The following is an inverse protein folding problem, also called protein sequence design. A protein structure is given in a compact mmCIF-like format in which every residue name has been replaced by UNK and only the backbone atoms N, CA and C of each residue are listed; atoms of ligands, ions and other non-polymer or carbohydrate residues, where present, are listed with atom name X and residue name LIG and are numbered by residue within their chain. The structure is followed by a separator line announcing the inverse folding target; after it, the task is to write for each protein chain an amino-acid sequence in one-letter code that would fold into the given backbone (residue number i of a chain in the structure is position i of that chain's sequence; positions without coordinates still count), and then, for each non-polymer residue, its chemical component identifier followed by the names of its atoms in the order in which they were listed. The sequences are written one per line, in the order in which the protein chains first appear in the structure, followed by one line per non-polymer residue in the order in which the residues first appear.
data_IF_869822257691
#
_entry.id   IF_869822257691
#
_cell.length_a   1.000
_cell.length_b   1.000
_cell.length_c   1.000
_cell.angle_alpha   90.00
_cell.angle_beta   90.00
_cell.angle_gamma   90.00
#
_symmetry.space_group_name_H-M   'P 1'
#
loop_
_entity.id
_entity.type
_entity.pdbx_description
1 polymer ?
#
# COMPACT_ATOMS: atom_id res chain seq x y z
N UNK A 1 -1.19 -18.30 19.49
CA UNK A 1 -2.19 -18.83 18.66
C UNK A 1 -2.74 -17.83 18.08
N UNK A 2 -3.87 -17.85 16.91
CA UNK A 2 -4.69 -16.84 16.46
C UNK A 2 -5.86 -16.97 16.04
N UNK A 3 -7.13 -16.71 16.74
CA UNK A 3 -8.53 -16.95 16.03
C UNK A 3 -8.51 -15.08 14.74
N UNK A 4 -9.55 -16.31 13.90
CA UNK A 4 -10.00 -15.25 12.67
C UNK A 4 -11.28 -15.49 12.35
N UNK A 5 -12.05 -14.68 12.36
CA UNK A 5 -13.26 -14.48 11.93
C UNK A 5 -13.87 -13.44 10.31
N UNK A 6 -14.62 -14.52 9.55
CA UNK A 6 -14.23 -13.98 8.21
C UNK A 6 -16.44 -13.63 8.24
N UNK A 7 -16.05 -12.48 7.68
CA UNK A 7 -17.99 -12.15 7.35
C UNK A 7 -18.67 -12.93 6.94
N UNK A 8 -18.49 -13.98 6.28
CA UNK A 8 -19.14 -15.24 5.27
C UNK A 8 -19.47 -15.90 6.61
N UNK A 9 -18.81 -16.04 7.81
CA UNK A 9 -18.89 -16.54 8.98
C UNK A 9 -17.86 -17.76 9.20
N UNK A 10 -16.87 -17.88 8.50
CA UNK A 10 -15.94 -18.78 8.45
C UNK A 10 -14.48 -18.22 9.96
N UNK A 11 -14.53 -19.29 11.04
CA UNK A 11 -14.05 -19.60 11.96
C UNK A 11 -12.87 -20.01 11.83
N UNK A 12 -11.88 -19.47 12.24
CA UNK A 12 -10.65 -20.55 12.14
C UNK A 12 -9.19 -19.89 13.22
N UNK A 13 -8.93 -21.33 13.77
CA UNK A 13 -7.29 -20.56 14.24
C UNK A 13 -6.79 -21.25 13.86
N UNK A 14 -5.26 -20.58 13.84
CA UNK A 14 -4.52 -20.59 13.51
C UNK A 14 -2.88 -20.19 14.14
N UNK A 15 -1.92 -20.08 13.46
CA UNK A 15 -0.63 -19.97 14.44
C UNK A 15 0.01 -18.31 14.49
N UNK A 16 0.05 -17.79 15.13
CA UNK A 16 0.72 -16.46 15.10
C UNK A 16 2.37 -16.36 14.81
N UNK A 17 3.16 -15.25 14.34
CA UNK A 17 4.43 -15.46 14.02
C UNK A 17 5.00 -14.00 13.55
N UNK A 18 3.61 -12.87 13.91
CA UNK A 18 3.83 -11.62 13.34
C UNK A 18 3.61 -10.94 15.22
N UNK A 19 3.44 -9.50 14.87
CA UNK A 19 2.76 -8.96 15.98
C UNK A 19 1.47 -9.29 17.01
N UNK A 20 1.10 -8.86 18.18
CA UNK A 20 -0.06 -9.15 18.63
C UNK A 20 -0.77 -8.16 18.88
N UNK A 21 -2.67 -8.29 18.95
CA UNK A 21 -3.27 -7.55 18.59
C UNK A 21 -4.74 -7.92 18.17
N UNK A 22 -5.54 -7.34 18.65
CA UNK A 22 -6.69 -7.45 17.74
C UNK A 22 -6.88 -6.74 16.43
N UNK A 23 -6.95 -7.02 15.46
CA UNK A 23 -6.86 -6.22 13.83
C UNK A 23 -8.31 -6.20 12.82
N UNK A 24 -8.97 -5.28 12.18
CA UNK A 24 -10.28 -5.36 11.42
C UNK A 24 -9.62 -4.93 9.97
N UNK A 25 -9.64 -5.92 8.78
CA UNK A 25 -9.51 -5.70 8.21
C UNK A 25 -9.86 -6.21 6.59
N UNK A 26 -10.02 -5.89 5.00
CA UNK A 26 -10.48 -7.11 3.99
C UNK A 26 -9.28 -7.57 3.82
N UNK A 27 -10.03 -9.03 3.78
CA UNK A 27 -9.02 -9.65 3.15
C UNK A 27 -9.02 -10.45 1.38
N UNK A 28 -7.55 -10.09 1.52
CA UNK A 28 -7.09 -9.90 -0.01
C UNK A 28 -6.13 -11.12 -0.46
N UNK A 29 -6.44 -11.39 -1.75
CA UNK A 29 -5.11 -12.25 -2.03
C UNK A 29 -3.77 -11.47 -3.13
N UNK A 30 -2.56 -12.26 -3.14
CA UNK A 30 -1.59 -11.94 -4.02
C UNK A 30 -0.44 -12.98 -4.37
N UNK A 31 -0.44 -13.45 -5.80
CA UNK A 31 0.19 -14.32 -6.37
C UNK A 31 1.62 -14.20 -6.46
N UNK A 32 1.87 -13.02 -6.32
CA UNK A 32 3.75 -12.74 -6.71
C UNK A 32 4.08 -14.08 -5.53
N UNK A 33 5.30 -14.75 -6.67
CA UNK A 33 5.90 -15.86 -5.80
C UNK A 33 7.45 -15.47 -5.13
N UNK A 34 7.45 -13.79 -4.91
CA UNK A 34 8.82 -13.21 -4.63
C UNK A 34 8.45 -11.93 -4.04
N UNK A 35 9.32 -10.65 -3.50
CA UNK A 35 8.56 -9.73 -3.52
C UNK A 35 7.27 -9.85 -1.76
N UNK A 36 7.44 -10.58 -1.19
CA UNK A 36 6.68 -10.29 -0.08
C UNK A 36 6.61 -8.92 0.79
N UNK A 37 7.87 -8.52 1.33
CA UNK A 37 7.84 -7.65 2.29
C UNK A 37 7.84 -6.10 1.29
N UNK A 38 8.06 -5.85 -0.42
CA UNK A 38 7.56 -4.54 -0.98
C UNK A 38 5.97 -4.94 -0.78
N UNK A 39 5.39 -5.82 -0.85
CA UNK A 39 3.33 -6.11 -1.02
C UNK A 39 3.34 -5.57 0.71
N UNK A 40 3.73 -6.41 1.40
CA UNK A 40 3.43 -5.91 2.97
C UNK A 40 3.70 -4.11 3.31
N UNK A 41 4.48 -3.39 2.66
CA UNK A 41 4.95 -2.03 2.34
C UNK A 41 4.01 -1.38 1.63
N UNK A 42 3.77 -1.72 1.02
CA UNK A 42 2.95 -0.98 -0.35
C UNK A 42 1.61 -0.30 0.43
N UNK A 43 1.42 1.01 0.25
CA UNK A 43 0.33 1.98 0.92
C UNK A 43 -1.06 0.92 0.25
N UNK A 44 -0.96 0.71 -0.83
CA UNK A 44 -2.14 0.15 -1.29
C UNK A 44 -3.24 -0.84 -0.60
N UNK A 45 -2.28 -1.38 -0.01
CA UNK A 45 -2.69 -2.56 1.08
C UNK A 45 -3.00 -1.86 2.59
N UNK A 46 -3.43 -0.62 2.95
CA UNK A 46 -3.39 0.00 4.07
C UNK A 46 -4.94 -0.51 4.24
N UNK A 47 -5.35 -1.06 5.31
CA UNK A 47 -6.05 -1.70 5.75
C UNK A 47 -6.66 -3.26 5.75
N UNK A 48 -6.00 -3.46 5.07
CA UNK A 48 -6.08 -5.01 4.34
C UNK A 48 -5.32 -6.32 4.84
N UNK A 49 -5.81 -7.77 4.83
CA UNK A 49 -5.01 -8.80 5.17
C UNK A 49 -4.56 -9.37 3.51
N UNK A 50 -3.22 -9.75 3.39
CA UNK A 50 -3.07 -9.88 2.56
C UNK A 50 -2.41 -11.73 2.24
N UNK A 51 -3.28 -12.50 2.06
CA UNK A 51 -3.26 -14.12 1.33
C UNK A 51 -2.04 -14.14 0.51
N UNK A 52 -0.72 -14.57 0.89
CA UNK A 52 0.00 -14.80 -0.05
C UNK A 52 -0.34 -16.43 -0.59
N UNK A 53 -0.33 -16.22 -2.20
CA UNK A 53 -0.09 -17.63 -2.34
C UNK A 53 0.41 -18.64 -2.45
N UNK A 54 2.18 -18.01 -2.60
CA UNK A 54 3.21 -18.92 -2.55
C UNK A 54 3.34 -19.22 -1.31
N UNK A 55 3.73 -20.64 -1.16
CA UNK A 55 3.54 -21.64 0.35
C UNK A 55 4.59 -20.96 1.08
N UNK A 56 6.09 -21.12 1.04
CA UNK A 56 6.93 -20.65 1.78
C UNK A 56 7.15 -18.98 1.73
N UNK A 57 6.77 -18.51 2.96
CA UNK A 57 7.29 -17.07 3.08
C UNK A 57 8.08 -16.80 3.87
N UNK A 58 8.42 -15.55 3.95
CA UNK A 58 10.25 -15.32 4.83
C UNK A 58 11.65 -16.37 4.94
N UNK A 59 11.74 -16.66 3.55
CA UNK A 59 13.12 -17.62 3.29
C UNK A 59 13.93 -16.76 2.86
N UNK A 60 13.95 -15.69 2.62
CA UNK A 60 14.87 -14.38 2.43
C UNK A 60 15.02 -12.98 3.31
N UNK A 61 13.99 -13.33 4.71
CA UNK A 61 14.06 -12.44 5.44
C UNK A 61 13.78 -10.81 4.67
N UNK A 62 14.28 -10.45 6.29
CA UNK A 62 13.71 -8.55 5.52
C UNK A 62 14.94 -7.67 5.75
N UNK A 63 14.55 -6.55 5.13
CA UNK A 63 15.40 -5.24 5.17
C UNK A 63 14.81 -4.32 4.41
N UNK A 64 15.47 -3.00 5.36
CA UNK A 64 14.50 -1.54 5.30
C UNK A 64 15.21 -1.27 3.66
N UNK A 65 15.64 -1.46 2.78
CA UNK A 65 16.08 -1.49 1.38
C UNK A 65 14.81 -2.00 0.98
N UNK A 66 14.24 -2.79 0.71
CA UNK A 66 12.40 -3.61 0.22
C UNK A 66 11.56 -2.67 0.95
N UNK A 67 11.77 -1.15 1.64
CA UNK A 67 10.12 -1.17 2.02
C UNK A 67 9.79 -0.23 0.57
N UNK A 68 8.68 -0.45 0.20
CA UNK A 68 7.99 0.36 -0.75
C UNK A 68 7.48 1.87 -0.23
N UNK A 69 7.19 1.95 1.66
CA UNK A 69 6.62 2.51 2.73
C UNK A 69 6.97 2.95 3.80
N UNK A 70 7.02 4.22 4.64
CA UNK A 70 7.09 3.49 5.88
C UNK A 70 5.52 3.10 6.37
N UNK A 71 4.36 2.91 5.58
CA UNK A 71 2.90 2.16 5.90
C UNK A 71 2.97 0.81 5.92
N UNK A 72 2.18 -0.24 6.08
CA UNK A 72 2.23 -1.25 6.11
C UNK A 72 0.52 -2.02 5.99
N UNK A 73 0.35 -3.13 5.11
CA UNK A 73 -1.13 -3.88 5.13
C UNK A 73 -1.65 -4.21 7.20
N UNK A 74 -2.53 -4.75 7.22
CA UNK A 74 -3.14 -4.82 8.16
C UNK A 74 -2.45 -6.21 8.95
N UNK A 75 -2.14 -7.16 8.31
CA UNK A 75 -1.73 -8.27 8.22
C UNK A 75 -1.31 -9.35 7.49
N UNK A 76 -0.75 -10.39 7.44
CA UNK A 76 -0.60 -11.35 6.41
C UNK A 76 -0.68 -13.09 6.92
N UNK A 77 -1.23 -13.54 5.58
CA UNK A 77 -1.79 -14.78 6.00
C UNK A 77 -0.61 -15.70 4.97
N UNK A 78 -0.29 -16.36 5.87
CA UNK A 78 0.89 -17.12 4.87
C UNK A 78 0.69 -19.21 4.75
N UNK A 79 1.08 -19.80 4.24
CA UNK A 79 0.92 -21.32 3.99
C UNK A 79 2.20 -21.70 5.53
N UNK A 80 3.22 -21.83 5.08
CA UNK A 80 4.45 -22.04 5.65
C UNK A 80 5.35 -20.65 5.71
N UNK A 81 5.43 -20.36 7.29
CA UNK A 81 6.63 -19.76 7.89
C UNK A 81 7.76 -20.01 7.75
N UNK A 82 9.27 -19.28 7.27
CA UNK A 82 10.36 -19.96 7.57
C UNK A 82 11.09 -18.97 8.57
N UNK A 83 11.15 -19.29 9.90
CA UNK A 83 12.22 -18.91 10.32
C UNK A 83 13.05 -18.56 10.38
N UNK A 84 14.14 -19.36 10.26
CA UNK A 84 15.42 -19.79 9.34
C UNK A 84 15.29 -18.70 8.02
N UNK A 85 16.17 -17.74 7.44
CA UNK A 85 16.26 -17.01 6.28
C UNK A 85 17.65 -17.10 5.93
N UNK A 86 17.94 -16.90 4.14
CA UNK A 86 19.35 -17.32 3.75
C UNK A 86 19.32 -16.30 2.81
N UNK A 87 19.59 -14.78 2.62
CA UNK A 87 19.75 -14.24 1.62
C UNK A 87 20.72 -13.08 2.59
N UNK A 88 21.78 -12.92 1.36
CA UNK A 88 22.86 -11.63 2.04
C UNK A 88 22.95 -10.22 2.65
N UNK A 89 21.23 -9.84 1.37
CA UNK A 89 20.80 -8.65 1.95
C UNK A 89 19.47 -8.49 3.50
N UNK A 90 19.79 -9.74 3.75
CA UNK A 90 18.34 -9.68 5.13
C UNK A 90 19.12 -9.07 6.13
N UNK A 91 18.28 -8.71 6.88
CA UNK A 91 19.21 -7.73 8.41
C UNK A 91 18.56 -8.28 9.25
N UNK A 92 17.26 -8.96 9.29
CA UNK A 92 16.29 -9.54 10.37
C UNK A 92 15.17 -10.63 9.54
N UNK A 93 14.87 -11.63 10.31
CA UNK A 93 13.67 -12.64 10.13
C UNK A 93 12.69 -11.47 9.72
N UNK A 94 11.41 -12.13 8.90
CA UNK A 94 10.18 -11.44 8.56
C UNK A 94 9.09 -11.39 10.30
N UNK A 95 9.05 -12.23 11.12
CA UNK A 95 8.85 -12.28 12.40
C UNK A 95 9.19 -10.84 13.00
N UNK A 96 10.54 -10.70 12.76
CA UNK A 96 10.67 -9.46 13.61
C UNK A 96 10.43 -7.94 12.80
N UNK A 97 10.56 -8.39 11.47
CA UNK A 97 9.66 -6.95 10.55
C UNK A 97 8.51 -7.12 11.37
N UNK A 98 7.79 -7.24 11.26
CA UNK A 98 6.46 -7.85 10.91
C UNK A 98 5.87 -7.43 12.89
N UNK A 99 6.66 -7.68 13.69
CA UNK A 99 6.23 -7.49 15.03
C UNK A 99 6.76 -5.29 15.37
N UNK A 100 8.11 -5.55 14.29
CA UNK A 100 8.31 -3.84 14.59
C UNK A 100 7.63 -2.96 13.64
N UNK A 101 6.60 -3.50 12.56
CA UNK A 101 5.98 -2.55 11.87
C UNK A 101 4.51 -2.79 12.54
N UNK A 102 4.27 -3.54 13.76
CA UNK A 102 2.75 -3.90 14.33
C UNK A 102 1.54 -4.60 13.23
N UNK A 103 2.59 -5.24 12.10
CA UNK A 103 1.45 -5.83 11.50
C UNK A 103 1.85 -7.58 11.93
N UNK A 104 0.01 -7.77 11.79
CA UNK A 104 -0.43 -9.56 12.61
C UNK A 104 0.28 -10.36 11.25
N UNK A 105 1.19 -11.26 12.07
CA UNK A 105 1.59 -12.46 11.04
C UNK A 105 1.17 -14.14 11.57
N UNK A 106 0.20 -14.38 10.28
CA UNK A 106 -0.85 -15.99 10.61
C UNK A 106 0.08 -16.86 9.64
N UNK A 107 0.30 -18.05 10.37
CA UNK A 107 0.65 -19.05 9.37
C UNK A 107 -0.02 -20.08 10.04
N UNK A 108 -0.53 -21.32 9.22
CA UNK A 108 -0.56 -22.66 9.33
C UNK A 108 -1.92 -22.52 8.66
N UNK A 109 -2.56 -21.76 8.00
CA UNK A 109 -3.32 -21.87 7.46
C UNK A 109 -3.60 -22.19 5.86
N UNK A 110 -4.89 -22.89 5.59
CA UNK A 110 -4.78 -22.79 4.03
C UNK A 110 -5.25 -21.66 2.77
N UNK A 111 -4.23 -21.63 2.76
CA UNK A 111 -4.50 -20.37 1.91
C UNK A 111 -4.90 -20.61 0.02
N UNK A 112 -4.60 -21.77 0.16
CA UNK A 112 -5.23 -22.47 -1.42
C UNK A 112 -6.85 -22.01 -0.73
N UNK A 113 -7.11 -22.70 -0.21
CA UNK A 113 -8.84 -23.11 0.02
C UNK A 113 -9.33 -21.14 0.11
N UNK A 114 -8.75 -20.40 1.02
CA UNK A 114 -9.20 -19.15 1.56
C UNK A 114 -8.83 -18.30 -0.21
N UNK A 115 -7.96 -18.66 -1.02
CA UNK A 115 -7.81 -18.26 -1.94
C UNK A 115 -8.86 -18.67 -3.05
N UNK A 116 -9.74 -19.85 -2.52
CA UNK A 116 -10.68 -20.22 -3.51
C UNK A 116 -12.08 -19.34 -2.87
N UNK A 117 -11.99 -19.42 -2.03
CA UNK A 117 -12.86 -18.52 -1.19
C UNK A 117 -13.22 -17.28 -1.54
N UNK A 118 -12.33 -16.20 -1.84
CA UNK A 118 -12.78 -14.91 -2.36
C UNK A 118 -12.48 -15.21 -3.87
N UNK A 119 -11.82 -16.06 -4.56
CA UNK A 119 -12.09 -15.74 -5.84
C UNK A 119 -13.77 -16.42 -6.15
N UNK A 120 -14.62 -16.90 -5.17
CA UNK A 120 -15.94 -17.03 -5.58
C UNK A 120 -16.81 -15.57 -4.94
N UNK A 121 -16.65 -15.39 -3.91
CA UNK A 121 -17.24 -14.07 -3.06
C UNK A 121 -16.92 -12.72 -3.21
N UNK A 122 -15.75 -12.80 -4.02
CA UNK A 122 -14.98 -11.15 -3.62
C UNK A 122 -14.21 -10.85 -2.22
N UNK A 123 -13.76 -10.00 -2.34
CA UNK A 123 -12.86 -9.58 -0.92
C UNK A 123 -13.92 -9.79 0.07
N UNK A 124 -13.64 -9.92 1.59
CA UNK A 124 -13.80 -10.11 2.25
C UNK A 124 -13.65 -9.42 3.58
N UNK A 125 -14.61 -9.00 4.67
CA UNK A 125 -13.79 -8.03 5.80
C UNK A 125 -13.75 -9.66 6.82
N UNK A 126 -12.61 -9.36 7.71
CA UNK A 126 -12.23 -9.95 8.27
C UNK A 126 -11.54 -9.64 9.71
N UNK A 127 -11.82 -10.21 11.13
CA UNK A 127 -11.51 -9.75 12.24
C UNK A 127 -10.05 -11.02 12.41
N UNK A 128 -9.03 -10.41 12.90
CA UNK A 128 -8.28 -11.59 13.83
C UNK A 128 -7.55 -11.03 14.84
N UNK A 129 -7.38 -12.31 16.12
CA UNK A 129 -7.01 -11.62 17.30
C UNK A 129 -6.05 -12.60 17.99
N UNK A 130 -4.79 -12.29 18.85
CA UNK A 130 -4.04 -12.61 19.14
C UNK A 130 -4.37 -13.02 20.75
N UNK A 131 -5.98 -12.64 21.22
CA UNK A 131 -6.18 -11.94 22.86
C UNK A 131 -7.63 -12.67 22.45
N UNK A 132 -8.48 -12.18 22.34
CA UNK A 132 -9.55 -13.07 21.72
C UNK A 132 -10.33 -13.98 20.83
N UNK A 133 -9.92 -14.86 21.56
CA UNK A 133 -10.79 -16.42 20.64
C UNK A 133 -12.12 -16.85 21.33
N UNK A 134 -13.41 -15.80 21.50
CA UNK A 134 -14.31 -16.11 21.29
C UNK A 134 -15.23 -16.07 19.67
N UNK A 135 -15.68 -16.52 18.93
CA UNK A 135 -16.04 -16.75 18.04
C UNK A 135 -17.04 -15.69 18.23
N UNK A 136 -18.17 -15.80 18.73
CA UNK A 136 -19.51 -14.23 19.07
C UNK A 136 -18.93 -12.67 19.35
N UNK A 137 -17.83 -12.84 20.35
CA UNK A 137 -17.43 -11.59 20.21
C UNK A 137 -16.57 -11.02 19.23
N UNK A 138 -15.32 -11.92 18.71
CA UNK A 138 -15.08 -11.78 16.85
C UNK A 138 -16.02 -11.29 15.64
N UNK A 139 -17.10 -12.51 16.12
CA UNK A 139 -18.34 -11.59 14.99
C UNK A 139 -19.26 -10.23 15.06
N UNK A 140 -19.24 -10.25 16.73
CA UNK A 140 -20.05 -8.90 17.08
C UNK A 140 -18.51 -7.43 16.67
N UNK A 141 -17.11 -7.64 17.14
CA UNK A 141 -16.12 -6.96 16.45
C UNK A 141 -16.04 -6.25 14.84
N UNK A 142 -16.32 -7.51 14.12
CA UNK A 142 -16.32 -7.50 12.68
C UNK A 142 -17.52 -6.69 12.36
N UNK A 143 -18.74 -6.87 12.93
CA UNK A 143 -20.16 -6.36 12.59
C UNK A 143 -20.01 -5.01 12.81
N UNK A 144 -19.25 -4.16 13.50
CA UNK A 144 -19.05 -3.49 13.97
C UNK A 144 -18.57 -2.09 13.44
N UNK A 145 -17.33 -2.87 12.74
CA UNK A 145 -16.11 -2.46 12.15
C UNK A 145 -16.77 -1.62 10.74
N UNK A 146 -16.22 -0.32 10.65
CA UNK A 146 -16.58 0.17 9.12
C UNK A 146 -16.12 -0.66 7.79
N UNK A 147 -16.20 -0.37 6.63
CA UNK A 147 -15.86 -0.99 5.52
C UNK A 147 -14.65 -0.25 5.07
N UNK A 148 -13.51 -1.12 4.23
CA UNK A 148 -12.66 -0.22 3.82
C UNK A 148 -13.45 0.98 3.25
N UNK A 149 -14.39 0.77 2.08
CA UNK A 149 -14.59 1.81 1.18
C UNK A 149 -15.31 2.76 1.84
N UNK A 150 -15.82 2.67 2.95
CA UNK A 150 -15.73 3.90 4.23
C UNK A 150 -14.99 4.70 5.13
N UNK A 151 -13.84 3.97 4.81
CA UNK A 151 -12.95 4.99 5.53
C UNK A 151 -11.90 5.35 4.39
N UNK A 152 -11.25 7.06 5.14
CA UNK A 152 -10.65 7.80 4.78
C UNK A 152 -8.98 7.55 4.24
N UNK A 153 -8.84 5.97 3.62
CA UNK A 153 -7.61 5.45 3.64
C UNK A 153 -6.33 6.34 2.93
N UNK A 154 -6.64 7.39 1.82
CA UNK A 154 -5.60 8.05 1.70
C UNK A 154 -5.20 9.09 2.25
N UNK A 155 -5.68 9.71 2.95
CA UNK A 155 -5.77 10.56 4.11
C UNK A 155 -4.56 10.14 4.89
N UNK A 156 -4.54 8.78 5.67
CA UNK A 156 -4.16 8.05 6.41
C UNK A 156 -2.76 7.86 5.95
N UNK A 157 -2.15 7.79 4.47
CA UNK A 157 -0.97 7.18 3.85
C UNK A 157 -0.72 8.57 3.09
N UNK A 158 -1.10 9.54 2.98
CA UNK A 158 -0.74 10.40 1.93
C UNK A 158 0.37 11.54 3.08
N UNK A 159 1.41 12.14 2.68
CA UNK A 159 2.30 13.16 2.94
C UNK A 159 1.62 14.20 4.02
N UNK A 160 1.95 14.62 4.65
CA UNK A 160 1.22 15.79 5.86
C UNK A 160 1.90 17.10 5.16
N UNK A 161 2.85 17.41 4.23
CA UNK A 161 3.46 18.87 3.77
C UNK A 161 4.12 18.29 2.41
N UNK A 162 4.20 19.25 1.54
CA UNK A 162 5.24 19.17 0.97
C UNK A 162 6.64 18.70 1.27
N UNK A 163 7.25 17.67 0.35
CA UNK A 163 8.56 16.75 0.65
C UNK A 163 9.29 16.68 -0.69
N UNK A 164 9.95 16.87 -1.14
CA UNK A 164 11.03 16.48 -2.38
C UNK A 164 11.63 14.91 -1.76
N UNK A 165 11.59 14.28 -2.65
CA UNK A 165 12.08 12.77 -3.02
C UNK A 165 13.39 12.71 -3.07
N UNK A 166 14.77 11.98 -2.71
CA UNK A 166 15.71 12.55 -2.59
C UNK A 166 16.52 11.07 -3.00
N UNK A 167 16.03 10.09 -3.69
CA UNK A 167 16.50 8.94 -4.08
C UNK A 167 15.93 8.29 -5.41
N UNK A 168 17.14 7.96 -6.44
CA UNK A 168 16.45 7.47 -7.49
C UNK A 168 16.68 5.73 -7.42
N UNK A 169 16.76 5.09 -8.40
CA UNK A 169 16.37 3.30 -8.26
C UNK A 169 17.75 2.73 -7.53
N UNK A 170 17.22 1.84 -7.05
CA UNK A 170 18.35 0.69 -6.76
C UNK A 170 19.58 0.36 -7.51
N UNK A 171 20.71 0.11 -7.03
CA UNK A 171 21.87 -0.03 -8.12
C UNK A 171 22.06 -1.76 -6.89
N UNK A 172 22.44 -2.32 -7.96
CA UNK A 172 22.90 -3.86 -7.50
C UNK A 172 24.16 -4.27 -7.33
N UNK A 173 25.24 -3.10 -7.62
CA UNK A 173 26.29 -3.59 -7.81
C UNK A 173 26.70 -2.73 -6.10
N UNK A 174 26.33 -1.93 -5.79
CA UNK A 174 26.37 -0.77 -4.35
C UNK A 174 25.33 -1.52 -3.22
N UNK A 175 24.10 -2.27 -3.79
CA UNK A 175 23.72 -2.28 -3.10
C UNK A 175 22.98 -1.84 -2.46
N UNK A 176 22.46 -0.21 -3.07
CA UNK A 176 21.77 0.47 -2.60
C UNK A 176 20.97 1.83 -3.39
N UNK A 177 20.36 2.53 -2.87
CA UNK A 177 19.43 3.58 -3.98
C UNK A 177 20.44 4.56 -4.35
N UNK A 178 20.48 5.03 -5.79
CA UNK A 178 21.30 6.05 -6.19
C UNK A 178 20.60 7.44 -4.95
N UNK A 179 21.15 8.43 -4.63
CA UNK A 179 21.26 9.20 -4.84
C UNK A 179 20.69 10.36 -5.60
N UNK A 180 19.88 11.63 -5.72
CA UNK A 180 19.06 11.98 -6.16
C UNK A 180 20.75 13.09 -6.66
N UNK A 181 21.03 13.08 -7.90
CA UNK A 181 21.53 13.91 -8.15
C UNK A 181 21.31 15.39 -8.66
N UNK A 182 21.40 16.57 -7.62
CA UNK A 182 20.88 18.36 -7.51
C UNK A 182 21.58 18.79 -8.82
N UNK A 183 22.74 18.29 -9.68
CA UNK A 183 23.34 18.82 -10.23
C UNK A 183 23.09 18.89 -11.63
N UNK A 184 22.47 17.38 -12.11
CA UNK A 184 21.87 17.29 -13.10
C UNK A 184 20.52 17.83 -13.24
N UNK A 185 20.08 18.82 -14.85
CA UNK A 185 18.97 19.85 -15.16
C UNK A 185 17.81 18.67 -14.69
N UNK A 186 16.92 18.82 -13.84
CA UNK A 186 15.80 18.03 -14.09
C UNK A 186 14.57 19.14 -14.47
N UNK A 187 12.90 18.17 -14.58
CA UNK A 187 12.27 19.02 -14.86
C UNK A 187 11.53 18.18 -13.32
N UNK A 188 10.72 19.50 -13.02
CA UNK A 188 9.93 19.52 -11.81
C UNK A 188 8.68 19.06 -12.24
N UNK A 189 8.05 17.54 -11.26
CA UNK A 189 6.40 16.77 -11.45
C UNK A 189 6.22 17.27 -9.95
N UNK A 190 5.13 17.54 -10.09
CA UNK A 190 4.34 17.44 -8.68
C UNK A 190 3.58 16.23 -9.07
N UNK A 191 3.67 15.71 -7.79
CA UNK A 191 3.17 14.12 -7.21
C UNK A 191 1.92 14.48 -6.06
N UNK A 192 0.73 14.08 -6.30
CA UNK A 192 -0.15 13.67 -5.78
C UNK A 192 -0.11 12.81 -5.17
N UNK A 193 -0.01 12.74 -3.54
CA UNK A 193 0.31 11.54 -2.83
C UNK A 193 -0.98 10.98 -2.06
N UNK A 194 -1.13 9.45 -3.11
CA UNK A 194 -2.69 9.02 -2.79
C UNK A 194 -2.34 7.86 -1.50
N UNK A 195 -0.88 7.82 -1.14
CA UNK A 195 -0.13 6.56 -0.86
C UNK A 195 0.94 6.17 -1.99
N UNK A 196 1.68 7.25 -2.37
CA UNK A 196 2.87 6.85 -3.04
C UNK A 196 3.71 5.57 -3.01
N UNK A 197 3.67 4.46 -3.56
CA UNK A 197 5.14 3.85 -3.56
C UNK A 197 6.18 4.46 -3.85
N UNK A 198 7.81 3.94 -2.91
CA UNK A 198 8.79 4.67 -2.96
C UNK A 198 9.56 4.55 -4.37
N UNK A 199 9.41 3.62 -4.59
CA UNK A 199 9.56 2.89 -6.16
C UNK A 199 9.25 3.61 -7.33
N UNK A 200 7.67 4.02 -7.51
CA UNK A 200 7.46 5.39 -8.24
C UNK A 200 8.24 6.61 -8.43
N UNK A 201 8.14 6.86 -7.48
CA UNK A 201 9.34 8.11 -7.08
C UNK A 201 10.74 7.82 -7.29
N UNK A 202 11.32 6.73 -7.07
CA UNK A 202 12.44 6.32 -7.67
C UNK A 202 12.66 6.53 -8.90
N UNK A 203 12.07 6.22 -9.33
CA UNK A 203 11.67 6.23 -11.27
C UNK A 203 11.61 7.09 -11.71
N UNK A 204 11.05 8.10 -11.09
CA UNK A 204 10.47 9.23 -11.96
C UNK A 204 12.07 10.09 -11.71
N UNK A 205 12.46 9.90 -10.69
CA UNK A 205 14.35 10.46 -10.57
C UNK A 205 15.16 10.32 -11.38
N UNK A 206 15.07 8.85 -11.55
CA UNK A 206 16.32 7.77 -12.67
C UNK A 206 15.74 8.47 -14.12
N UNK A 207 14.41 8.75 -14.74
CA UNK A 207 14.12 9.35 -16.16
C UNK A 207 14.36 11.43 -15.98
N UNK A 208 15.12 11.47 -14.74
CA UNK A 208 15.21 13.33 -14.82
C UNK A 208 13.85 13.78 -14.20
N UNK A 209 13.32 13.43 -13.61
CA UNK A 209 11.59 14.25 -12.88
C UNK A 209 12.46 14.31 -11.64
N UNK A 210 12.12 15.78 -10.94
CA UNK A 210 12.62 16.33 -9.74
C UNK A 210 11.03 15.70 -9.01
N UNK A 211 10.64 14.85 -8.03
CA UNK A 211 9.57 14.57 -7.74
C UNK A 211 9.46 15.23 -6.50
N UNK A 212 8.21 16.62 -6.51
CA UNK A 212 7.70 17.31 -5.31
C UNK A 212 6.54 16.53 -4.75
N UNK A 213 6.35 16.39 -3.73
CA UNK A 213 5.18 15.66 -3.05
C UNK A 213 4.42 16.44 -2.72
N UNK A 214 3.61 16.37 -3.13
CA UNK A 214 2.22 17.03 -2.62
C UNK A 214 0.88 15.92 -1.52
N UNK A 215 0.37 16.52 -0.50
CA UNK A 215 -0.17 15.91 0.24
C UNK A 215 -2.03 15.34 -0.99
N UNK A 216 -2.76 14.76 -0.65
CA UNK A 216 -3.58 14.37 -1.52
C UNK A 216 -4.67 15.36 -1.66
N UNK A 217 -4.53 16.18 -0.52
CA UNK A 217 -5.63 17.66 -0.49
C UNK A 217 -5.73 18.62 -1.17
N UNK A 218 -3.90 18.72 -1.94
CA UNK A 218 -3.88 19.88 -2.44
C UNK A 218 -5.13 20.39 -3.45
N UNK A 219 -4.84 21.30 -3.03
CA UNK A 219 -5.86 22.44 -4.06
C UNK A 219 -5.12 22.57 -5.48
N UNK A 220 -6.31 22.63 -6.69
CA UNK A 220 -5.78 22.69 -8.16
C UNK A 220 -5.35 24.07 -8.34
N UNK A 221 -5.99 25.08 -7.78
CA UNK A 221 -4.91 26.43 -7.68
C UNK A 221 -3.75 26.80 -7.65
N UNK A 222 -3.67 25.42 -7.05
CA UNK A 222 -1.60 25.98 -6.30
C UNK A 222 -1.08 25.37 -7.20
N UNK A 223 -1.21 24.02 -8.06
CA UNK A 223 -0.36 23.47 -9.00
C UNK A 223 -0.96 24.40 -10.39
N UNK A 224 -1.73 24.41 -10.41
CA UNK A 224 -2.49 25.49 -11.80
C UNK A 224 -0.94 27.05 -11.47
N UNK A 225 -0.94 27.39 -10.49
CA UNK A 225 0.40 29.09 -10.70
C UNK A 225 1.44 28.51 -10.52
N UNK A 226 1.79 26.70 -9.72
CA UNK A 226 3.09 26.61 -9.88
C UNK A 226 3.83 26.26 -11.15
N UNK A 227 2.45 25.06 -12.12
CA UNK A 227 2.56 25.34 -13.35
C UNK A 227 2.79 26.55 -14.37
N UNK A 228 1.53 27.60 -14.29
CA UNK A 228 1.88 28.94 -14.92
C UNK A 228 3.30 29.61 -14.92
N UNK A 229 4.07 29.27 -13.29
CA UNK A 229 5.40 29.94 -13.44
C UNK A 229 6.64 29.25 -13.62
N UNK A 230 6.08 27.92 -14.49
CA UNK A 230 7.60 26.81 -14.81
C UNK A 230 8.17 26.60 -13.52
N UNK A 231 7.19 26.46 -12.52
CA UNK A 231 7.83 25.96 -11.36
C UNK A 231 7.73 24.09 -11.42
N UNK A 232 6.44 23.82 -11.71
CA UNK A 232 6.76 22.71 -12.37
C UNK A 232 6.27 22.32 -13.58
N UNK A 233 6.42 20.88 -14.70
CA UNK A 233 6.27 20.59 -15.85
C UNK A 233 5.17 19.68 -15.79
N UNK A 234 4.68 19.04 -14.79
CA UNK A 234 3.38 18.13 -14.99
C UNK A 234 2.81 17.56 -13.80
N UNK A 235 2.08 17.10 -13.66
CA UNK A 235 1.42 16.35 -12.84
C UNK A 235 1.30 15.27 -12.44
N UNK A 236 1.84 14.23 -11.21
CA UNK A 236 1.84 12.58 -11.39
C UNK A 236 0.56 12.48 -10.32
N UNK A 237 -0.40 11.09 -10.28
CA UNK A 237 -1.10 11.05 -9.56
C UNK A 237 -0.66 10.09 -9.10
N UNK A 238 -0.12 9.37 -8.24
CA UNK A 238 0.07 8.28 -7.51
C UNK A 238 -0.64 6.91 -7.24
N UNK A 239 -0.21 5.88 -6.85
CA UNK A 239 -1.79 5.22 -6.50
C UNK A 239 -1.81 5.31 -4.74
N UNK A 240 -2.84 4.55 -4.47
CA UNK A 240 -2.92 4.42 -3.13
C UNK A 240 -4.64 3.46 -2.38
N UNK A 241 -4.30 3.37 -1.70
CA UNK A 241 -5.78 2.33 -0.76
C UNK A 241 -6.77 2.94 -1.26
N UNK A 242 -7.85 2.20 -0.81
CA UNK A 242 -9.34 2.67 -0.60
C UNK A 242 -10.03 2.48 -2.36
N UNK A 243 -11.33 2.81 -2.38
CA UNK A 243 -11.88 3.25 -3.30
C UNK A 243 -12.21 4.88 -3.87
N UNK A 244 -11.78 4.78 -5.12
CA UNK A 244 -11.49 6.00 -6.08
C UNK A 244 -13.06 6.69 -5.58
N UNK A 245 -14.21 6.04 -5.83
CA UNK A 245 -15.40 6.88 -5.73
C UNK A 245 -15.51 7.75 -4.24
N UNK A 246 -14.62 7.48 -3.40
CA UNK A 246 -14.79 7.93 -2.16
C UNK A 246 -13.64 9.45 -2.09
N UNK A 247 -13.51 9.64 -3.07
CA UNK A 247 -12.43 10.44 -2.80
C UNK A 247 -12.96 12.13 -3.82
N UNK A 248 -13.75 12.10 -3.85
CA UNK A 248 -14.92 13.04 -4.37
C UNK A 248 -14.22 14.63 -4.66
N UNK A 249 -13.54 14.87 -3.36
CA UNK A 249 -13.04 16.35 -3.56
C UNK A 249 -11.65 16.24 -4.13
N UNK A 250 -10.96 14.96 -4.59
CA UNK A 250 -9.46 14.73 -5.49
C UNK A 250 -9.93 15.15 -6.84
N UNK A 251 -11.37 14.24 -7.15
CA UNK A 251 -11.87 14.51 -8.32
C UNK A 251 -12.17 15.63 -8.97
N UNK A 252 -13.11 16.37 -7.72
CA UNK A 252 -13.08 18.23 -8.42
C UNK A 252 -12.03 18.85 -8.44
N UNK A 253 -10.82 18.59 -7.70
CA UNK A 253 -9.21 19.21 -7.91
C UNK A 253 -8.68 18.71 -9.42
N UNK A 254 -8.86 17.77 -9.89
CA UNK A 254 -8.31 16.86 -10.64
C UNK A 254 -8.83 17.56 -11.63
N UNK A 255 -10.38 17.54 -12.07
CA UNK A 255 -11.28 18.37 -13.12
C UNK A 255 -10.42 19.37 -13.57
N UNK A 256 -10.54 20.07 -12.41
CA UNK A 256 -9.94 21.64 -12.53
C UNK A 256 -8.33 21.78 -13.36
N UNK A 257 -7.70 20.61 -12.92
CA UNK A 257 -6.41 20.31 -13.74
C UNK A 257 -6.24 19.99 -15.04
N UNK A 258 -7.07 19.31 -15.14
CA UNK A 258 -7.69 18.86 -16.83
C UNK A 258 -8.18 19.99 -17.38
N UNK A 259 -8.98 21.14 -16.71
CA UNK A 259 -9.15 22.20 -17.83
C UNK A 259 -8.00 23.11 -17.79
N UNK A 260 -7.43 23.57 -16.91
CA UNK A 260 -6.02 24.05 -17.22
C UNK A 260 -5.27 23.26 -18.31
N UNK A 261 -5.53 21.98 -18.72
CA UNK A 261 -4.60 21.63 -20.09
C UNK A 261 -2.86 21.11 -19.57
N UNK A 262 -2.94 20.65 -18.12
CA UNK A 262 -1.99 20.51 -17.12
C UNK A 262 -1.10 19.09 -18.01
N UNK A 263 -0.32 18.91 -18.05
CA UNK A 263 0.40 17.31 -18.56
C UNK A 263 0.01 16.49 -17.22
N UNK A 264 -0.53 15.08 -17.51
CA UNK A 264 -1.12 14.71 -16.40
C UNK A 264 -0.62 12.98 -17.03
N UNK A 265 -0.23 12.25 -15.81
CA UNK A 265 0.53 10.83 -15.51
C UNK A 265 -0.69 10.12 -13.94
N UNK A 266 -1.16 9.15 -14.52
CA UNK A 266 -1.88 8.31 -13.39
C UNK A 266 -1.53 6.94 -13.31
N UNK A 267 -1.39 6.41 -12.13
CA UNK A 267 -1.13 5.17 -12.06
C UNK A 267 -2.00 4.20 -10.73
N UNK A 268 -2.77 3.13 -11.00
CA UNK A 268 -3.58 2.59 -9.83
C UNK A 268 -4.85 3.31 -9.75
N UNK A 269 -4.44 3.91 -8.11
CA UNK A 269 -5.71 4.54 -8.08
C UNK A 269 -5.60 6.31 -8.81
N UNK A 270 -4.75 6.22 -9.08
CA UNK A 270 -4.48 8.06 -9.56
C UNK A 270 -5.09 7.82 -11.42
N UNK A 271 -4.84 6.72 -12.09
CA UNK A 271 -5.74 6.46 -12.97
C UNK A 271 -7.17 6.08 -13.26
N UNK A 272 -7.63 5.42 -11.91
CA UNK A 272 -9.13 5.53 -11.82
C UNK A 272 -9.43 6.85 -11.56
N UNK A 273 -8.88 7.82 -10.72
CA UNK A 273 -9.19 9.10 -10.52
C UNK A 273 -9.32 10.10 -11.82
N UNK A 274 -8.08 10.10 -13.00
CA UNK A 274 -8.39 10.59 -13.87
C UNK A 274 -9.60 10.27 -14.92
N UNK A 275 -9.63 9.11 -14.69
CA UNK A 275 -11.08 8.27 -15.61
C UNK A 275 -12.49 8.80 -15.22
N UNK A 276 -12.66 9.02 -13.78
CA UNK A 276 -13.63 9.41 -13.55
C UNK A 276 -13.86 10.95 -13.23
N UNK A 277 -12.44 11.46 -13.21
CA UNK A 277 -12.47 12.88 -13.76
C UNK A 277 -12.87 13.47 -15.02
N UNK A 278 -12.61 13.03 -16.13
CA UNK A 278 -13.22 12.38 -17.33
C UNK A 278 -14.84 11.63 -17.63
N UNK A 279 -15.13 11.72 -16.71
CA UNK A 279 -16.72 11.25 -16.88
C UNK A 279 -17.14 9.36 -17.00
N UNK A 280 -15.91 8.95 -17.08
CA UNK A 280 -15.71 7.07 -17.20
C UNK A 280 -15.49 6.27 -15.68
N UNK A 281 -16.88 6.00 -15.50
CA UNK A 281 -16.88 5.20 -13.83
C UNK A 281 -16.08 3.85 -13.83
N UNK A 282 -15.88 3.89 -12.45
CA UNK A 282 -14.94 2.19 -12.51
C UNK A 282 -16.26 1.66 -11.68
N UNK A 283 -15.76 0.27 -11.83
CA UNK A 283 -16.56 -1.37 -10.80
C UNK A 283 -16.05 -1.79 -10.20
#
# INVERSE_FOLDING_TARGET
MVSLYLENGLFLKAQSFGASGTQVGELVFNTSMSGYQEVISDPSYKGQFVVFSMPEIGVVGANFKDDESFFSCTGVLVRHYNEFFSNSRADFSLSAYLKKRGVLGICGVDTRSLIKTLRHHGCLMMVASTIEHDKNKLEEILKNAPRISHSPLVASVSTPKIITHQRATFDFKTLDYKPFDEKTSHKIIAVLDFGAKGNILNELQNVGLKALIYPHHTKASELIKAYEKKEISGIFLSNGPGDPLSLQQEIGEIKRLINAKIPMFGICLGHQLLSIAQGYPTY
#
